data_IF_246589887210
#
_entry.id   IF_246589887210
#
_cell.length_a   1.000
_cell.length_b   1.000
_cell.length_c   1.000
_cell.angle_alpha   90.00
_cell.angle_beta   90.00
_cell.angle_gamma   90.00
#
_symmetry.space_group_name_H-M   'P 1'
#
loop_
_entity.id
_entity.type
_entity.pdbx_description
1 polymer ?
#
# COMPACT_ATOMS: atom_id res chain seq x y z
N UNK A 1 7.70 -11.94 9.12
CA UNK A 1 8.31 -11.22 8.27
C UNK A 1 8.66 -9.43 8.43
N UNK A 2 9.78 -9.52 8.55
CA UNK A 2 9.81 -7.85 8.84
C UNK A 2 10.11 -7.22 7.77
N UNK A 3 9.09 -6.20 7.38
CA UNK A 3 8.54 -5.41 6.46
C UNK A 3 9.89 -3.87 7.17
N UNK A 4 10.36 -3.86 6.25
CA UNK A 4 11.11 -2.37 6.79
C UNK A 4 10.57 -1.12 5.69
N UNK A 5 10.04 -1.58 4.83
CA UNK A 5 9.01 0.13 3.61
C UNK A 5 8.00 -1.07 2.99
N UNK A 6 6.71 -0.74 3.64
CA UNK A 6 5.64 -0.45 2.92
C UNK A 6 4.85 0.45 1.77
N UNK A 7 4.81 0.09 0.40
CA UNK A 7 4.64 0.78 -0.74
C UNK A 7 2.91 0.53 -0.75
N UNK A 8 2.32 2.17 -0.30
CA UNK A 8 1.08 2.14 -0.71
C UNK A 8 0.40 3.01 -1.76
N UNK A 9 -0.77 2.67 -2.19
CA UNK A 9 -1.13 4.01 -3.14
C UNK A 9 -2.35 4.77 -2.61
N UNK A 10 -3.00 5.43 -2.80
CA UNK A 10 -3.60 6.14 -2.68
C UNK A 10 -4.46 6.35 -3.44
N UNK A 11 -6.14 5.88 -3.06
CA UNK A 11 -7.29 5.91 -3.93
C UNK A 11 -8.71 5.94 -3.38
N UNK A 12 -9.74 5.38 -3.87
CA UNK A 12 -10.73 4.84 -2.66
C UNK A 12 -10.91 3.68 -2.02
N UNK A 13 -9.76 3.14 -1.96
CA UNK A 13 -9.75 1.63 -1.45
C UNK A 13 -8.73 1.74 -0.22
N UNK A 14 -8.72 3.28 0.25
CA UNK A 14 -7.87 3.29 1.48
C UNK A 14 -7.39 2.60 3.10
N UNK A 15 -8.55 2.07 2.91
CA UNK A 15 -8.65 0.44 3.92
C UNK A 15 -8.40 -0.26 3.97
N UNK A 16 -7.53 -0.69 2.50
CA UNK A 16 -6.59 -1.91 2.20
C UNK A 16 -5.25 -0.98 2.72
N UNK A 17 -4.90 -0.02 2.69
CA UNK A 17 -3.59 0.37 3.01
C UNK A 17 -3.37 0.73 4.61
N UNK A 18 -4.73 0.97 5.09
CA UNK A 18 -4.69 0.62 6.83
C UNK A 18 -4.76 -0.69 7.35
N UNK A 19 -5.24 -1.68 6.66
CA UNK A 19 -4.95 -3.01 7.00
C UNK A 19 -3.90 -3.30 6.74
N UNK A 20 -3.17 -3.16 5.91
CA UNK A 20 -1.56 -3.69 5.64
C UNK A 20 -0.56 -3.11 6.32
N UNK A 21 -1.27 -1.92 6.76
CA UNK A 21 -0.02 -1.45 7.77
C UNK A 21 -0.20 -1.71 8.98
N UNK A 22 -1.40 -1.99 9.66
CA UNK A 22 -1.30 -3.07 10.42
C UNK A 22 -0.89 -4.41 10.99
N UNK A 23 -1.14 -4.95 9.46
CA UNK A 23 -0.56 -6.38 9.66
C UNK A 23 0.69 -6.78 9.55
N UNK A 24 1.58 -5.85 8.51
CA UNK A 24 2.56 -6.13 8.19
C UNK A 24 4.13 -5.29 9.41
N UNK A 25 3.27 -4.35 10.19
CA UNK A 25 3.52 -3.62 10.86
C UNK A 25 5.32 -2.90 10.11
N UNK A 26 5.12 -2.19 9.30
CA UNK A 26 6.58 -1.40 8.34
C UNK A 26 6.79 -0.28 9.40
N UNK A 27 8.39 -0.05 8.84
CA UNK A 27 9.17 0.37 10.21
C UNK A 27 8.61 1.80 9.08
N UNK A 28 8.79 1.91 7.84
CA UNK A 28 8.10 3.22 7.09
C UNK A 28 7.51 2.60 5.79
N UNK A 29 6.47 3.36 6.07
CA UNK A 29 5.14 3.96 4.56
C UNK A 29 5.81 4.86 3.80
N UNK A 30 5.59 4.24 2.49
CA UNK A 30 5.31 5.94 1.54
C UNK A 30 3.65 5.60 0.69
N UNK A 31 3.29 6.81 0.55
CA UNK A 31 1.84 6.66 0.10
C UNK A 31 2.62 7.14 -1.71
N UNK A 32 2.40 6.53 -2.78
CA UNK A 32 2.04 6.91 -3.82
C UNK A 32 0.54 7.88 -4.21
N UNK A 33 0.15 8.87 -4.76
CA UNK A 33 -0.78 9.52 -5.10
C UNK A 33 -0.45 10.45 -6.29
N UNK A 34 -1.66 10.10 -6.45
CA UNK A 34 -1.98 11.63 -8.50
C UNK A 34 -2.32 12.90 -7.25
N UNK A 35 -2.38 13.79 -8.35
CA UNK A 35 -2.47 15.18 -8.00
C UNK A 35 -4.13 15.53 -7.67
N UNK A 36 -5.02 14.67 -8.01
CA UNK A 36 -6.20 14.70 -7.76
C UNK A 36 -7.08 13.98 -6.64
N UNK A 37 -5.79 13.43 -6.12
CA UNK A 37 -6.30 12.92 -4.62
C UNK A 37 -5.81 12.78 -3.37
N UNK A 38 -4.98 14.74 -4.16
CA UNK A 38 -4.43 15.22 -2.81
C UNK A 38 -5.25 15.46 -1.44
N UNK A 39 -6.55 15.92 -1.80
CA UNK A 39 -7.49 15.88 -0.25
C UNK A 39 -7.46 14.95 0.40
N UNK A 40 -7.95 13.70 -0.08
CA UNK A 40 -7.77 12.42 0.59
C UNK A 40 -6.33 11.50 0.74
N UNK A 41 -5.34 12.30 0.53
CA UNK A 41 -4.24 12.28 1.03
C UNK A 41 -3.95 12.91 2.31
N UNK A 42 -4.69 14.07 3.02
CA UNK A 42 -4.14 15.02 4.14
C UNK A 42 -5.09 13.96 4.47
N UNK A 43 -6.61 13.36 4.78
CA UNK A 43 -7.20 12.84 5.82
C UNK A 43 -6.66 12.11 6.24
N UNK A 44 -5.74 10.92 5.31
CA UNK A 44 -4.91 10.17 5.33
C UNK A 44 -3.60 9.70 6.41
N UNK A 45 -3.01 11.13 6.07
CA UNK A 45 -1.75 11.18 6.84
C UNK A 45 -2.16 11.91 8.04
N UNK A 46 -3.39 12.30 8.61
CA UNK A 46 -3.79 12.70 9.67
C UNK A 46 -4.12 11.37 10.51
N UNK A 47 -4.68 10.31 10.01
CA UNK A 47 -5.23 8.66 10.66
C UNK A 47 -3.73 8.46 10.75
N UNK A 48 -3.17 8.69 9.89
CA UNK A 48 -1.32 7.90 10.41
C UNK A 48 -1.40 8.21 11.58
N UNK A 49 -0.92 9.91 11.37
CA UNK A 49 -0.15 10.38 12.78
C UNK A 49 -1.32 9.78 14.18
N UNK A 50 -2.10 9.68 14.29
CA UNK A 50 -2.98 9.41 15.35
C UNK A 50 -3.31 7.66 15.46
N UNK A 51 -2.55 7.28 14.64
CA UNK A 51 -3.26 5.79 14.57
C UNK A 51 -1.83 4.95 14.50
N UNK A 52 -0.94 5.42 13.87
CA UNK A 52 0.51 5.00 13.59
C UNK A 52 1.29 5.32 13.83
N UNK A 53 1.53 5.97 15.23
CA UNK A 53 2.97 6.91 15.84
C UNK A 53 4.57 6.38 15.49
N UNK A 54 4.70 5.05 15.54
CA UNK A 54 5.71 4.53 15.70
C UNK A 54 6.15 4.18 14.14
N UNK A 55 5.43 4.18 12.95
CA UNK A 55 5.81 4.27 11.71
C UNK A 55 6.32 5.68 10.92
N UNK A 56 7.21 5.73 10.45
CA UNK A 56 7.60 7.07 9.32
C UNK A 56 7.02 6.79 8.38
N UNK A 57 6.21 8.15 7.61
CA UNK A 57 5.14 8.00 6.69
C UNK A 57 6.03 9.32 5.87
N UNK A 58 5.16 9.20 4.32
CA UNK A 58 6.23 9.49 3.30
C UNK A 58 5.10 9.56 2.36
N UNK A 59 5.04 10.58 2.00
CA UNK A 59 4.27 10.40 -0.05
C UNK A 59 4.85 11.05 -0.64
N UNK A 60 4.33 10.51 -2.08
CA UNK A 60 5.18 10.81 -3.44
C UNK A 60 4.03 11.06 -4.95
N UNK A 61 4.44 12.25 -5.36
CA UNK A 61 3.27 11.94 -6.17
C UNK A 61 4.08 11.33 -7.38
N UNK A 62 2.66 10.22 -8.21
CA UNK A 62 3.52 9.65 -9.29
C UNK A 62 2.11 9.44 -9.74
N UNK A 63 2.07 10.33 -11.24
CA UNK A 63 0.86 10.42 -11.90
C UNK A 63 0.52 9.14 -12.70
N UNK A 64 -0.91 8.37 -13.13
CA UNK A 64 -0.70 7.46 -13.69
C UNK A 64 0.12 7.17 -14.82
N UNK A 65 0.43 5.80 -15.30
CA UNK A 65 1.97 5.46 -15.81
C UNK A 65 3.12 5.99 -15.92
N UNK A 66 3.07 6.94 -15.33
CA UNK A 66 4.36 7.09 -14.52
C UNK A 66 5.84 6.08 -14.47
N UNK A 67 6.02 5.29 -15.56
CA UNK A 67 6.83 3.86 -15.02
C UNK A 67 8.40 4.55 -14.55
N UNK A 68 8.84 5.54 -15.14
CA UNK A 68 10.35 5.90 -14.64
C UNK A 68 10.32 6.07 -12.91
N UNK A 69 8.69 7.25 -12.90
CA UNK A 69 9.27 7.33 -11.14
C UNK A 69 8.83 6.26 -10.36
N UNK A 70 8.18 5.04 -11.13
CA UNK A 70 7.86 3.89 -10.53
C UNK A 70 9.18 2.85 -10.46
N UNK A 71 10.15 2.93 -11.35
CA UNK A 71 11.20 2.50 -11.08
C UNK A 71 11.74 2.94 -10.17
N UNK A 72 11.97 3.96 -10.10
CA UNK A 72 12.70 5.08 -9.15
C UNK A 72 12.81 4.76 -7.80
N UNK A 73 11.60 4.72 -7.31
CA UNK A 73 10.82 4.93 -6.07
C UNK A 73 11.12 3.34 -5.57
N UNK A 74 11.09 1.84 -6.44
CA UNK A 74 11.85 0.69 -6.21
C UNK A 74 13.07 0.84 -6.11
N UNK A 75 14.21 1.30 -7.07
CA UNK A 75 15.51 1.17 -6.94
C UNK A 75 15.94 2.12 -5.95
N UNK A 76 15.54 3.19 -5.39
CA UNK A 76 16.00 4.36 -4.69
C UNK A 76 15.84 3.84 -3.18
N UNK A 77 14.93 2.43 -3.04
CA UNK A 77 14.62 1.80 -1.46
C UNK A 77 15.19 0.26 -1.36
N UNK A 78 15.98 -0.01 -2.68
CA UNK A 78 16.72 -1.13 -3.14
C UNK A 78 17.59 -2.07 -1.43
N UNK A 79 18.05 -1.14 -0.42
CA UNK A 79 18.53 -1.33 0.74
C UNK A 79 17.32 -2.35 1.25
N UNK A 80 16.16 -1.94 1.61
CA UNK A 80 14.70 -2.37 2.46
C UNK A 80 14.43 -3.87 2.16
N UNK A 81 13.84 -4.26 2.79
CA UNK A 81 12.70 -5.22 2.96
C UNK A 81 11.27 -4.62 2.34
N UNK A 82 11.26 -4.52 1.07
CA UNK A 82 10.24 -3.75 0.47
C UNK A 82 8.93 -4.76 0.24
N UNK A 83 7.68 -4.36 0.98
CA UNK A 83 6.47 -4.97 0.53
C UNK A 83 5.59 -3.88 -0.58
N UNK A 84 4.64 -4.15 -1.46
CA UNK A 84 3.79 -3.83 -2.05
C UNK A 84 2.57 -3.77 -2.36
N UNK A 85 1.87 -3.01 -1.55
CA UNK A 85 0.45 -3.29 -1.71
C UNK A 85 -0.27 -2.53 -3.23
N UNK A 86 -0.85 -3.71 -3.44
CA UNK A 86 -1.36 -3.37 -4.90
C UNK A 86 -3.01 -3.00 -5.29
N UNK A 87 -3.31 -3.12 -3.98
CA UNK A 87 -4.96 -2.97 -4.23
C UNK A 87 -5.53 -1.88 -3.96
N UNK A 88 -4.94 -0.53 -3.80
CA UNK A 88 -5.70 0.72 -4.19
C UNK A 88 -4.80 1.63 -5.66
N UNK A 89 -4.50 2.27 -5.95
CA UNK A 89 -4.13 3.20 -7.08
C UNK A 89 -5.26 2.83 -8.58
N UNK A 90 -4.73 3.34 -9.24
CA UNK A 90 -4.94 3.09 -10.52
C UNK A 90 -4.57 1.91 -11.07
N UNK A 91 -5.39 0.99 -11.57
CA UNK A 91 -5.10 -0.50 -12.25
C UNK A 91 -3.45 -0.51 -13.24
N UNK A 92 -3.37 0.73 -13.80
CA UNK A 92 -2.30 0.76 -14.36
C UNK A 92 -1.19 1.16 -13.18
N UNK A 93 -0.90 1.30 -12.42
CA UNK A 93 0.01 1.78 -11.57
C UNK A 93 0.32 0.47 -10.99
N UNK A 94 -0.77 -0.14 -10.39
CA UNK A 94 -0.33 -1.50 -9.74
C UNK A 94 -0.25 -2.39 -10.89
N UNK A 95 -0.55 -2.59 -12.09
CA UNK A 95 0.26 -3.60 -13.45
C UNK A 95 1.56 -3.35 -13.60
N UNK A 96 1.89 -1.69 -13.37
CA UNK A 96 3.48 -1.43 -14.06
C UNK A 96 4.45 -1.77 -12.52
N UNK A 97 4.17 -1.55 -11.18
CA UNK A 97 4.02 -2.13 -9.83
C UNK A 97 4.86 -3.49 -9.88
N UNK A 98 3.82 -4.41 -10.54
CA UNK A 98 3.77 -5.54 -10.67
C UNK A 98 4.58 -5.86 -11.46
N UNK A 99 4.72 -5.30 -12.46
CA UNK A 99 6.04 -5.78 -13.59
C UNK A 99 7.38 -5.38 -13.03
N UNK A 100 7.64 -4.89 -12.15
CA UNK A 100 9.10 -3.67 -11.97
C UNK A 100 9.29 -4.82 -10.72
N UNK A 101 8.40 -4.93 -10.09
CA UNK A 101 8.76 -5.21 -8.62
C UNK A 101 9.18 -7.16 -8.25
N UNK A 102 8.21 -7.79 -9.88
CA UNK A 102 8.52 -9.39 -10.11
C UNK A 102 10.00 -9.41 -10.64
N UNK A 103 10.57 -8.59 -11.73
CA UNK A 103 11.92 -8.54 -12.07
C UNK A 103 12.87 -8.74 -10.80
N UNK A 104 12.77 -7.61 -9.69
CA UNK A 104 13.41 -7.80 -8.68
C UNK A 104 12.98 -8.61 -7.42
N UNK A 105 12.42 -9.86 -7.42
CA UNK A 105 12.36 -10.99 -6.81
C UNK A 105 11.28 -10.29 -5.08
N UNK A 106 10.55 -9.31 -5.47
CA UNK A 106 9.96 -8.58 -4.37
C UNK A 106 8.66 -8.66 -4.17
N UNK A 107 8.19 -8.95 -3.35
CA UNK A 107 6.89 -9.40 -2.52
C UNK A 107 5.78 -8.38 -2.98
N UNK A 108 5.22 -8.70 -3.51
CA UNK A 108 3.05 -7.97 -3.43
C UNK A 108 1.85 -8.53 -2.76
N UNK A 109 1.29 -7.74 -2.19
CA UNK A 109 0.46 -8.46 -1.66
C UNK A 109 -0.75 -7.07 -2.58
N UNK A 110 -2.49 -8.06 -2.58
CA UNK A 110 -3.47 -7.35 -2.99
C UNK A 110 -4.55 -8.09 -1.85
N UNK A 111 -5.30 -7.00 -1.02
CA UNK A 111 -6.44 -7.60 0.24
C UNK A 111 -8.03 -7.19 -0.61
N UNK A 112 -8.47 -8.47 -0.81
CA UNK A 112 -9.83 -8.63 -1.15
C UNK A 112 -10.67 -8.69 0.23
N UNK A 113 -10.59 -7.16 0.82
CA UNK A 113 -11.23 -7.34 2.29
C UNK A 113 -12.72 -7.53 2.32
N UNK A 114 -13.54 -7.81 1.24
CA UNK A 114 -14.73 -7.78 1.47
C UNK A 114 -14.82 -9.36 1.21
N UNK A 115 -14.20 -10.57 0.96
CA UNK A 115 -14.31 -11.63 0.90
C UNK A 115 -13.23 -12.44 1.42
N UNK A 116 -12.53 -11.53 2.87
CA UNK A 116 -11.58 -11.71 3.50
C UNK A 116 -10.59 -12.48 2.78
N UNK A 117 -9.87 -12.16 1.89
CA UNK A 117 -8.58 -13.05 1.39
C UNK A 117 -7.44 -11.91 1.11
N UNK A 118 -6.16 -12.20 1.51
CA UNK A 118 -4.93 -11.70 1.03
C UNK A 118 -4.51 -12.61 -0.16
N UNK A 119 -3.88 -11.85 -1.04
CA UNK A 119 -3.36 -12.43 -2.41
C UNK A 119 -1.86 -12.01 -2.34
N UNK A 120 -0.90 -13.12 -1.94
CA UNK A 120 0.56 -12.29 -1.98
C UNK A 120 1.12 -13.04 -3.11
N UNK A 121 1.81 -12.12 -4.18
CA UNK A 121 3.04 -12.26 -5.08
C UNK A 121 3.94 -12.67 -5.10
N UNK A 122 4.77 -13.36 -5.41
CA UNK A 122 6.05 -13.84 -4.96
C UNK A 122 6.64 -15.37 -5.16
N UNK A 123 6.88 -15.58 -6.68
CA UNK A 123 7.37 -17.02 -7.09
C UNK A 123 5.91 -17.63 -7.28
N UNK A 124 4.71 -17.15 -7.56
CA UNK A 124 3.56 -17.69 -7.53
C UNK A 124 2.88 -17.09 -6.77
N UNK A 125 1.57 -17.55 -6.69
CA UNK A 125 0.43 -16.75 -5.84
C UNK A 125 -0.03 -17.58 -4.42
N UNK A 126 0.19 -16.54 -3.36
CA UNK A 126 -0.16 -17.46 -2.08
C UNK A 126 -1.78 -16.99 -1.56
N UNK A 127 -2.78 -17.97 -1.34
CA UNK A 127 -4.04 -17.08 -0.85
C UNK A 127 -4.04 -17.30 0.47
N UNK A 128 -4.34 -16.58 1.21
CA UNK A 128 -4.38 -16.39 2.80
C UNK A 128 -5.81 -16.01 3.35
N UNK A 129 -6.50 -16.79 3.76
CA UNK A 129 -8.29 -16.44 4.34
C UNK A 129 -7.57 -15.33 5.73
N UNK A 130 -8.32 -13.96 5.91
CA UNK A 130 -7.61 -13.07 7.26
C UNK A 130 -9.18 -12.46 7.87
N UNK A 131 -9.18 -13.05 8.78
CA UNK A 131 -10.20 -12.19 9.83
C UNK A 131 -9.87 -10.35 9.66
N UNK A 132 -10.79 -9.63 9.07
CA UNK A 132 -10.44 -8.63 9.13
C UNK A 132 -11.33 -8.06 9.81
N UNK A 133 -10.88 -7.92 11.31
CA UNK A 133 -12.38 -7.23 12.50
C UNK A 133 -12.65 -6.43 12.23
N UNK A 134 -13.93 -6.54 12.77
CA UNK A 134 -15.12 -5.71 11.99
C UNK A 134 -15.33 -4.27 13.05
N UNK A 135 -14.54 -4.11 13.76
CA UNK A 135 -14.52 -2.73 14.43
C UNK A 135 -13.87 -1.39 13.76
N UNK A 136 -12.40 -2.24 12.59
CA UNK A 136 -11.64 -1.35 11.78
C UNK A 136 -12.17 -0.39 10.40
N UNK A 137 -12.91 -1.74 10.12
CA UNK A 137 -13.82 -0.97 8.47
C UNK A 137 -14.52 0.33 8.81
N UNK A 138 -15.40 -0.12 9.97
CA UNK A 138 -16.49 1.46 9.71
C UNK A 138 -15.56 2.52 10.35
N UNK A 139 -14.36 2.23 10.82
CA UNK A 139 -13.67 3.73 11.35
C UNK A 139 -12.80 3.81 10.25
N UNK A 140 -12.34 3.08 9.56
CA UNK A 140 -11.39 3.84 8.03
C UNK A 140 -12.77 4.17 6.96
N UNK A 141 -13.82 3.62 6.66
CA UNK A 141 -14.93 4.31 5.99
C UNK A 141 -15.38 5.44 6.42
N UNK A 142 -14.96 6.21 8.03
CA UNK A 142 -15.46 7.33 7.80
C UNK A 142 -14.28 7.97 7.83
N UNK A 143 -12.98 7.70 8.15
CA UNK A 143 -11.58 8.35 7.45
C UNK A 143 -11.47 9.17 5.85
N UNK A 144 -11.87 7.93 5.41
CA UNK A 144 -11.95 7.95 4.06
C UNK A 144 -12.77 8.64 3.17
N UNK A 145 -13.87 9.70 3.98
CA UNK A 145 -15.28 9.92 3.69
C UNK A 145 -15.34 11.96 3.84
#
# INVERSE_FOLDING_TARGET
MKIDLLINQIDNHNEANILATKKYKPREVILIYRKEDKEKLKSFIEYYKNNFNEVTLKDINIEEGNIELLEDLIRNNEDKEILVNLTGGSRINSLLLLNIIKELDIKSVYLDIKNRYIYTFHRGVNIDKEDFEDMELNTILKASG
#
